data_IF_801133023353
#
_entry.id   IF_801133023353
#
_cell.length_a   1.000
_cell.length_b   1.000
_cell.length_c   1.000
_cell.angle_alpha   90.00
_cell.angle_beta   90.00
_cell.angle_gamma   90.00
#
_symmetry.space_group_name_H-M   'P 1'
#
loop_
_entity.id
_entity.type
_entity.pdbx_description
1 polymer ?
#
# COMPACT_ATOMS: atom_id res chain seq x y z
N UNK A 1 6.62 13.53 -13.55
CA UNK A 1 6.53 14.09 -11.99
C UNK A 1 6.81 12.86 -11.22
N UNK A 2 8.00 13.15 -10.08
CA UNK A 2 7.52 12.30 -9.04
C UNK A 2 6.81 12.66 -8.00
N UNK A 3 5.56 12.67 -8.53
CA UNK A 3 4.11 13.14 -7.48
C UNK A 3 3.20 11.54 -7.34
N UNK A 4 3.13 11.57 -6.37
CA UNK A 4 2.15 10.28 -6.50
C UNK A 4 0.58 11.24 -5.57
N UNK A 5 -0.47 11.30 -6.33
CA UNK A 5 -1.62 11.78 -5.31
C UNK A 5 -2.55 10.26 -5.48
N UNK A 6 -2.89 9.77 -4.32
CA UNK A 6 -3.34 8.36 -3.79
C UNK A 6 -4.47 8.54 -2.93
N UNK A 7 -5.46 8.00 -2.85
CA UNK A 7 -6.58 8.24 -2.25
C UNK A 7 -7.00 6.98 -1.54
N UNK A 8 -7.18 6.08 -0.13
CA UNK A 8 -7.23 4.88 0.26
C UNK A 8 -8.63 4.68 0.83
N UNK A 9 -8.86 3.44 1.00
CA UNK A 9 -10.62 3.33 1.36
C UNK A 9 -10.63 1.84 1.95
N UNK A 10 -11.63 1.64 2.95
CA UNK A 10 -12.05 0.39 3.17
C UNK A 10 -12.72 -0.24 2.63
N UNK A 11 -12.54 -1.83 1.76
CA UNK A 11 -13.41 -2.89 1.53
C UNK A 11 -14.72 -3.27 2.20
N UNK A 12 -16.00 -3.28 1.59
CA UNK A 12 -16.61 -3.74 1.86
C UNK A 12 -16.79 -5.28 1.76
N UNK A 13 -16.13 -5.88 2.58
CA UNK A 13 -15.47 -7.70 1.95
C UNK A 13 -16.73 -8.42 1.61
N UNK A 14 -18.21 -8.33 2.03
CA UNK A 14 -19.24 -9.32 2.26
C UNK A 14 -19.58 -8.55 0.37
N UNK A 15 -19.51 -8.04 -0.18
CA UNK A 15 -19.37 -7.26 -1.44
C UNK A 15 -18.51 -7.43 -2.62
N UNK A 16 -17.13 -7.87 -2.33
CA UNK A 16 -15.85 -7.95 -2.68
C UNK A 16 -15.41 -9.34 -2.66
N UNK A 17 -14.45 -9.87 -3.85
CA UNK A 17 -14.14 -11.12 -3.80
C UNK A 17 -13.32 -11.04 -4.82
N UNK A 18 -11.83 -11.45 -4.81
CA UNK A 18 -10.78 -11.02 -5.21
C UNK A 18 -11.17 -11.79 -7.28
N UNK A 19 -10.29 -11.07 -7.71
CA UNK A 19 -10.32 -11.83 -9.43
C UNK A 19 -9.25 -11.98 -9.71
N UNK A 20 -8.89 -13.56 -10.05
CA UNK A 20 -7.44 -13.59 -10.58
C UNK A 20 -6.40 -14.65 -9.49
N UNK A 21 -5.06 -14.17 -9.34
CA UNK A 21 -4.35 -14.49 -8.04
C UNK A 21 -3.80 -13.89 -7.60
N UNK A 22 -3.89 -12.76 -8.09
CA UNK A 22 -3.00 -11.27 -7.68
C UNK A 22 -1.43 -11.49 -7.19
N UNK A 23 -1.14 -10.70 -6.73
CA UNK A 23 0.58 -10.26 -6.98
C UNK A 23 1.13 -10.30 -5.49
N UNK A 24 2.05 -11.05 -4.83
CA UNK A 24 2.53 -11.48 -3.65
C UNK A 24 3.49 -10.72 -3.32
N UNK A 25 3.41 -9.54 -2.34
CA UNK A 25 4.02 -8.44 -2.06
C UNK A 25 4.57 -8.93 -0.43
N UNK A 26 6.14 -8.48 -0.84
CA UNK A 26 6.35 -8.43 0.99
C UNK A 26 7.25 -7.26 0.83
N UNK A 27 7.03 -6.38 2.25
CA UNK A 27 7.85 -5.04 1.77
C UNK A 27 8.17 -4.71 2.98
N UNK A 28 9.38 -4.18 3.48
CA UNK A 28 9.97 -3.47 4.66
C UNK A 28 10.94 -1.96 4.29
N UNK A 29 11.03 -1.81 5.75
CA UNK A 29 11.41 0.10 5.50
C UNK A 29 12.47 -0.24 5.86
N UNK A 30 13.84 0.66 5.38
CA UNK A 30 15.01 1.00 5.76
C UNK A 30 15.28 1.98 6.60
N UNK A 31 14.34 3.17 6.12
CA UNK A 31 14.12 4.53 7.13
C UNK A 31 12.52 4.51 6.64
N UNK A 32 12.20 5.15 8.12
CA UNK A 32 10.62 5.42 8.03
C UNK A 32 10.62 6.32 8.88
N UNK A 33 10.40 7.74 8.91
CA UNK A 33 10.13 8.85 9.66
C UNK A 33 9.23 9.90 9.48
N UNK A 34 8.87 11.58 9.65
CA UNK A 34 7.43 11.88 9.27
C UNK A 34 8.59 12.72 7.91
N UNK A 35 9.54 12.77 7.66
CA UNK A 35 10.10 13.73 6.35
C UNK A 35 10.39 12.25 5.40
N UNK A 36 10.08 11.49 5.59
CA UNK A 36 10.65 10.24 4.27
C UNK A 36 10.49 8.73 5.00
N UNK A 37 10.29 8.42 3.84
CA UNK A 37 10.55 6.86 4.31
C UNK A 37 11.56 6.21 3.07
N UNK A 38 11.96 5.31 2.96
CA UNK A 38 12.74 3.94 2.21
C UNK A 38 12.23 2.75 2.57
N UNK A 39 11.63 2.44 1.20
CA UNK A 39 10.97 0.79 1.09
C UNK A 39 11.46 0.22 -0.02
N UNK A 40 12.07 -1.17 0.57
CA UNK A 40 12.25 -2.53 -0.87
C UNK A 40 11.18 -3.53 -0.48
N UNK A 41 10.70 -3.24 -1.33
CA UNK A 41 9.51 -4.27 -1.59
C UNK A 41 10.28 -5.75 -3.00
N UNK A 42 9.29 -6.90 -2.56
CA UNK A 42 8.76 -7.81 -2.96
C UNK A 42 8.00 -8.04 -3.76
N UNK A 43 7.68 -7.74 -5.17
CA UNK A 43 6.15 -8.19 -6.12
C UNK A 43 6.18 -9.18 -7.18
N UNK A 44 6.10 -9.82 -6.75
CA UNK A 44 5.81 -11.79 -7.61
C UNK A 44 7.28 -11.78 -7.61
N UNK A 45 8.21 -11.50 -8.93
CA UNK A 45 9.18 -11.74 -9.72
C UNK A 45 10.13 -10.25 -10.07
N UNK A 46 9.61 -9.25 -9.26
CA UNK A 46 10.36 -8.13 -9.18
C UNK A 46 10.38 -7.57 -8.25
N UNK A 47 11.32 -6.74 -8.34
CA UNK A 47 11.49 -5.91 -6.56
C UNK A 47 11.67 -4.06 -7.13
N UNK A 48 11.91 -3.79 -5.84
CA UNK A 48 11.03 -2.02 -6.31
C UNK A 48 12.02 -1.69 -5.21
N UNK A 49 12.89 -0.35 -5.39
CA UNK A 49 13.53 0.87 -4.32
C UNK A 49 12.40 1.89 -4.22
N UNK A 50 12.09 2.11 -3.05
CA UNK A 50 10.68 3.78 -3.17
C UNK A 50 11.08 4.82 -2.26
N UNK A 51 11.21 5.93 -2.81
CA UNK A 51 11.79 7.01 -1.10
C UNK A 51 10.42 7.72 -1.71
N UNK A 52 9.71 8.06 -0.47
CA UNK A 52 8.98 9.08 -0.45
C UNK A 52 8.93 10.05 0.42
N UNK A 53 8.50 11.27 0.52
CA UNK A 53 8.77 12.20 0.97
C UNK A 53 7.68 12.57 2.10
N UNK A 54 6.90 13.62 2.60
CA UNK A 54 5.93 13.33 3.82
C UNK A 54 5.14 13.98 2.92
N UNK A 55 3.30 13.57 3.74
CA UNK A 55 2.46 13.36 2.61
C UNK A 55 1.81 14.82 3.47
N UNK A 56 1.12 15.02 1.81
CA UNK A 56 0.45 16.23 1.97
C UNK A 56 -1.26 16.17 1.30
N UNK A 57 -2.03 16.27 2.79
CA UNK A 57 -3.17 15.35 2.27
C UNK A 57 -3.06 14.40 1.63
N UNK A 58 -3.70 13.65 0.20
CA UNK A 58 -3.29 12.72 -0.20
C UNK A 58 -2.08 12.96 -1.14
N UNK A 59 -1.55 13.88 -1.21
CA UNK A 59 0.03 13.99 -2.14
C UNK A 59 1.27 13.41 -1.53
N UNK A 60 1.95 13.41 -1.99
CA UNK A 60 3.76 12.47 -1.91
C UNK A 60 4.29 13.03 -2.80
N UNK A 61 5.76 13.50 -2.85
CA UNK A 61 6.50 12.80 -3.46
C UNK A 61 7.14 11.32 -3.50
N UNK A 62 7.23 10.45 -4.64
CA UNK A 62 7.96 9.25 -4.46
C UNK A 62 8.72 9.44 -5.86
N UNK A 63 9.73 8.57 -5.64
CA UNK A 63 10.81 8.13 -6.39
C UNK A 63 10.79 6.40 -6.40
N UNK A 64 10.37 5.78 -7.66
CA UNK A 64 10.26 4.02 -7.26
C UNK A 64 11.42 3.69 -8.40
N UNK A 65 12.27 2.85 -8.16
CA UNK A 65 13.19 1.79 -8.94
C UNK A 65 13.08 0.57 -9.34
N UNK A 66 13.26 -0.19 -10.25
CA UNK A 66 13.06 -1.45 -9.77
C UNK A 66 14.82 -2.06 -9.74
N UNK A 67 15.16 -2.51 -8.90
CA UNK A 67 16.29 -3.26 -8.19
C UNK A 67 16.17 -4.96 -8.61
N UNK A 68 17.44 -5.38 -9.05
CA UNK A 68 17.43 -6.45 -8.45
C UNK A 68 16.81 -7.55 -7.29
N UNK A 69 16.29 -8.61 -7.56
CA UNK A 69 15.49 -9.38 -6.86
C UNK A 69 16.51 -10.02 -5.59
N UNK A 70 17.48 -10.48 -5.94
CA UNK A 70 18.95 -10.80 -5.06
C UNK A 70 19.26 -9.08 -3.81
N UNK A 71 19.27 -8.40 -4.10
CA UNK A 71 19.37 -7.04 -3.72
C UNK A 71 18.40 -7.08 -2.76
N UNK A 72 17.23 -6.92 -3.33
CA UNK A 72 15.77 -6.72 -2.41
C UNK A 72 15.98 -7.60 -1.16
N UNK A 73 16.02 -9.13 -1.48
CA UNK A 73 16.39 -9.33 -0.39
C UNK A 73 17.25 -9.26 0.77
N UNK A 74 18.22 -9.68 -0.32
CA UNK A 74 19.46 -8.59 1.20
C UNK A 74 19.04 -7.59 1.48
N UNK A 75 18.42 -6.11 1.30
CA UNK A 75 17.41 -5.12 1.78
C UNK A 75 16.80 -5.55 3.02
N UNK A 76 15.74 -6.64 2.76
CA UNK A 76 14.28 -7.18 3.34
C UNK A 76 15.34 -7.69 4.95
N UNK A 77 16.04 -7.94 4.45
CA UNK A 77 17.10 -8.69 5.76
C UNK A 77 17.57 -7.61 6.77
N UNK A 78 17.87 -6.52 6.55
CA UNK A 78 18.04 -5.22 7.05
C UNK A 78 16.97 -4.37 7.55
N UNK A 79 15.66 -4.94 7.35
CA UNK A 79 14.62 -3.86 7.82
C UNK A 79 14.32 -4.12 9.09
N UNK A 80 13.77 -3.67 9.86
CA UNK A 80 12.71 -4.57 10.95
C UNK A 80 11.52 -4.92 11.22
N UNK A 81 11.48 -6.15 11.61
CA UNK A 81 10.32 -7.03 11.53
C UNK A 81 9.20 -6.48 12.52
N UNK A 82 7.73 -6.41 12.32
CA UNK A 82 7.45 -7.37 10.66
C UNK A 82 7.37 -6.60 9.77
N UNK A 83 7.69 -7.41 8.90
CA UNK A 83 7.31 -7.04 7.76
C UNK A 83 6.21 -6.88 7.49
N UNK A 84 5.70 -6.05 5.83
CA UNK A 84 4.19 -6.13 5.76
C UNK A 84 4.45 -7.30 4.38
N UNK A 85 3.48 -7.99 4.80
CA UNK A 85 2.99 -9.13 3.77
C UNK A 85 1.83 -9.04 2.91
N UNK A 86 1.02 -8.79 1.59
CA UNK A 86 0.26 -8.37 1.62
C UNK A 86 0.31 -9.27 0.10
N UNK A 87 -1.29 -9.50 -0.66
CA UNK A 87 -1.79 -9.90 -1.25
C UNK A 87 -2.12 -8.90 -2.51
N UNK A 88 -1.99 -8.37 -3.37
CA UNK A 88 -2.21 -6.96 -4.38
C UNK A 88 -3.61 -7.85 -5.10
N UNK A 89 -4.35 -7.33 -5.41
CA UNK A 89 -5.57 -7.16 -6.76
C UNK A 89 -5.52 -6.46 -7.39
N UNK A 90 -5.54 -6.18 -8.59
CA UNK A 90 -6.23 -4.93 -9.54
C UNK A 90 -7.44 -5.16 -9.95
N UNK A 91 -8.28 -4.34 -9.89
CA UNK A 91 -9.60 -4.12 -10.32
C UNK A 91 -9.63 -2.77 -11.16
N UNK A 92 -10.84 -3.41 -12.43
CA UNK A 92 -10.92 -1.60 -13.19
C UNK A 92 -12.23 -1.67 -12.84
N UNK A 93 -12.44 -0.45 -12.71
CA UNK A 93 -13.69 0.34 -12.35
C UNK A 93 -13.70 1.88 -13.32
N UNK A 94 -14.63 1.81 -14.52
CA UNK A 94 -14.68 3.05 -15.55
C UNK A 94 -13.17 3.52 -15.77
N UNK A 95 -12.46 4.37 -15.11
CA UNK A 95 -11.27 4.82 -16.23
C UNK A 95 -9.77 4.61 -15.29
N UNK A 96 -10.21 4.08 -14.11
CA UNK A 96 -9.33 3.77 -12.75
C UNK A 96 -9.00 2.53 -12.66
N UNK A 97 -7.99 2.14 -12.25
CA UNK A 97 -7.44 0.48 -11.76
C UNK A 97 -7.62 0.81 -9.92
N UNK A 98 -8.18 -0.01 -9.20
CA UNK A 98 -8.23 0.04 -7.97
C UNK A 98 -7.04 -1.22 -7.49
N UNK A 99 -6.23 -0.95 -6.66
CA UNK A 99 -5.24 -1.75 -5.98
C UNK A 99 -5.70 -1.93 -4.31
N UNK A 100 -6.39 -3.40 -4.46
CA UNK A 100 -6.79 -3.66 -3.65
C UNK A 100 -5.96 -4.89 -2.70
N UNK A 101 -5.58 -4.73 -1.71
CA UNK A 101 -4.71 -4.90 -0.72
C UNK A 101 -5.10 -6.10 0.55
N UNK A 102 -5.18 -7.55 0.45
CA UNK A 102 -5.55 -8.06 1.83
C UNK A 102 -4.28 -8.76 1.94
N UNK A 103 -4.21 -7.55 3.70
CA UNK A 103 -2.94 -8.03 4.58
C UNK A 103 -2.90 -9.28 4.89
N UNK A 104 -1.53 -10.15 5.29
CA UNK A 104 -1.62 -11.80 5.96
C UNK A 104 -0.51 -10.99 7.44
N UNK A 105 -0.20 -12.02 7.92
CA UNK A 105 0.53 -12.03 9.30
C UNK A 105 -0.14 -11.10 9.91
N UNK A 106 0.55 -10.39 10.81
CA UNK A 106 -0.16 -9.28 11.44
C UNK A 106 -1.24 -8.51 11.41
N UNK A 107 -0.97 -8.10 10.42
CA UNK A 107 -2.00 -7.33 9.81
C UNK A 107 -3.62 -8.43 8.86
N UNK A 108 -3.54 -9.38 9.31
CA UNK A 108 -4.58 -10.63 8.88
C UNK A 108 -5.77 -9.77 9.01
N UNK A 109 -6.58 -10.25 8.00
CA UNK A 109 -8.19 -9.46 8.26
C UNK A 109 -8.07 -8.12 8.13
N UNK A 110 -7.44 -7.63 7.36
CA UNK A 110 -7.06 -5.68 6.61
C UNK A 110 -7.46 -5.98 5.36
N UNK A 111 -8.36 -5.21 4.05
CA UNK A 111 -8.17 -4.81 3.12
C UNK A 111 -8.31 -3.55 3.35
N UNK A 112 -7.66 -3.13 2.11
CA UNK A 112 -7.71 -1.82 2.16
C UNK A 112 -7.60 -1.43 -0.04
N UNK A 113 -8.24 -0.46 -0.31
CA UNK A 113 -8.19 -0.34 -1.49
C UNK A 113 -7.47 0.86 -1.76
N UNK A 114 -6.68 1.06 -2.62
CA UNK A 114 -6.18 2.21 -3.24
C UNK A 114 -6.16 3.04 -4.89
N UNK A 115 -6.50 4.45 -5.19
CA UNK A 115 -6.60 4.73 -6.35
C UNK A 115 -5.66 5.92 -6.20
N UNK A 116 -5.15 5.70 -7.56
CA UNK A 116 -4.23 7.08 -7.99
C UNK A 116 -4.82 7.55 -8.89
N UNK A 117 -4.58 9.33 -8.47
CA UNK A 117 -5.20 10.07 -9.57
C UNK A 117 -4.45 11.16 -9.56
N UNK A 118 -5.11 11.33 -10.77
CA UNK A 118 -4.25 13.12 -11.46
C UNK A 118 -4.14 14.09 -10.42
N UNK A 119 -4.90 14.48 -9.83
CA UNK A 119 -5.80 15.40 -9.29
C UNK A 119 -6.42 15.02 -7.52
N UNK A 120 -6.33 15.88 -7.07
CA UNK A 120 -6.72 15.67 -5.43
C UNK A 120 -8.37 15.55 -5.24
N UNK A 121 -9.11 16.51 -6.35
CA UNK A 121 -10.17 16.34 -6.67
C UNK A 121 -10.90 15.93 -7.61
N UNK A 122 -9.86 14.68 -7.93
CA UNK A 122 -10.45 14.05 -9.73
C UNK A 122 -11.34 13.06 -9.64
N UNK A 123 -12.67 13.35 -10.04
CA UNK A 123 -13.52 12.13 -10.42
C UNK A 123 -13.68 10.98 -10.78
N UNK A 124 -13.63 9.85 -10.01
CA UNK A 124 -14.25 8.50 -10.49
C UNK A 124 -15.42 7.70 -9.98
N UNK A 125 -15.31 6.45 -10.87
CA UNK A 125 -16.37 6.27 -9.92
C UNK A 125 -16.63 4.89 -8.81
N UNK A 126 -17.38 4.59 -7.90
CA UNK A 126 -17.59 3.99 -6.93
C UNK A 126 -17.76 2.36 -7.38
N UNK A 127 -16.94 1.22 -6.76
CA UNK A 127 -17.72 0.41 -7.05
C UNK A 127 -18.53 0.21 -5.75
N UNK A 128 -19.31 -1.34 -5.70
CA UNK A 128 -20.23 -1.70 -4.44
C UNK A 128 -19.54 -1.54 -3.47
N UNK A 129 -18.51 -2.15 -3.68
CA UNK A 129 -17.37 -2.85 -2.81
C UNK A 129 -16.75 -1.54 -1.86
N UNK A 130 -16.67 -0.19 -2.17
CA UNK A 130 -16.06 1.21 -1.69
C UNK A 130 -16.83 1.66 -0.12
N UNK A 131 -15.83 0.79 0.82
CA UNK A 131 -16.38 1.48 2.09
C UNK A 131 -15.57 2.81 2.39
N UNK A 132 -15.53 3.24 3.79
CA UNK A 132 -15.10 4.51 3.94
C UNK A 132 -13.41 5.09 3.85
N UNK A 133 -13.77 6.03 3.46
CA UNK A 133 -12.54 7.06 2.87
C UNK A 133 -11.36 6.79 4.19
N UNK A 134 -10.40 6.67 4.08
CA UNK A 134 -9.19 6.73 5.65
C UNK A 134 -7.79 6.96 4.89
N UNK A 135 -7.71 7.95 4.10
CA UNK A 135 -6.92 8.57 3.28
C UNK A 135 -5.89 9.63 4.41
N UNK A 136 -6.90 10.00 5.37
CA UNK A 136 -6.29 10.71 6.98
C UNK A 136 -6.25 10.23 7.87
N UNK A 137 -6.61 9.23 7.92
CA UNK A 137 -6.08 7.84 9.10
C UNK A 137 -4.37 7.63 9.17
N UNK A 138 -3.25 8.50 9.58
CA UNK A 138 -2.31 7.09 9.19
C UNK A 138 -2.27 5.87 10.03
N UNK A 139 -2.95 5.63 10.87
CA UNK A 139 -2.66 4.01 11.28
C UNK A 139 -2.86 2.92 9.87
N UNK A 140 -3.30 4.06 8.65
CA UNK A 140 -3.19 2.59 7.84
C UNK A 140 -2.10 3.15 6.70
N UNK A 141 -1.46 3.85 6.92
CA UNK A 141 0.27 3.71 5.94
C UNK A 141 0.82 2.87 6.11
N UNK A 142 1.83 1.74 5.60
CA UNK A 142 2.11 0.59 5.36
C UNK A 142 3.07 0.90 6.50
N UNK A 143 4.19 2.09 6.58
CA UNK A 143 5.05 2.37 7.53
C UNK A 143 4.34 2.23 8.90
N UNK A 144 3.08 2.69 8.95
CA UNK A 144 2.50 1.96 10.87
C UNK A 144 1.97 0.95 10.42
N UNK A 145 1.72 0.68 9.84
CA UNK A 145 1.48 -1.01 9.97
C UNK A 145 2.50 -1.75 10.52
N UNK A 146 3.30 -1.63 10.42
CA UNK A 146 4.98 -2.12 10.44
C UNK A 146 5.28 -1.95 12.10
N UNK A 147 4.84 -0.50 12.88
CA UNK A 147 5.03 -0.46 14.26
C UNK A 147 3.78 -1.05 15.15
N UNK A 148 2.53 -0.34 14.83
CA UNK A 148 1.47 -0.54 15.27
C UNK A 148 0.43 -1.83 14.40
N UNK A 149 0.94 -2.86 14.24
CA UNK A 149 0.00 -4.01 13.65
C UNK A 149 -1.74 -4.03 14.06
N UNK A 150 -2.46 -4.24 12.55
CA UNK A 150 -3.72 -4.33 12.67
C UNK A 150 -3.90 -5.14 13.85
N UNK A 151 -3.59 -6.02 14.12
CA UNK A 151 -4.02 -7.34 15.37
C UNK A 151 -4.05 -6.33 16.53
N UNK A 152 -3.34 -5.63 16.61
CA UNK A 152 -2.78 -5.25 17.90
C UNK A 152 -3.94 -3.71 18.43
N UNK A 153 -4.60 -3.32 17.37
CA UNK A 153 -5.67 -2.59 17.14
C UNK A 153 -6.48 -2.56 18.45
N UNK A 154 -6.76 -1.62 19.05
CA UNK A 154 -8.51 -1.53 20.15
C UNK A 154 -9.19 -0.49 19.64
N UNK A 155 -10.49 -1.41 19.76
CA UNK A 155 -11.67 -0.10 19.44
C UNK A 155 -11.78 0.84 20.81
#
# INVERSE_FOLDING_TARGET
MAKEIERKFLVKRELWQPKGEGIEIAQGYLAADKKRAVRVRLAGDRAYLTVKGPTKGVERLEFEYEIPTEDARAMLALCERPWIEKRRYLERCGAHTWEIDCFSGENEGLVVAEIELSAADEMFEHPTWLGAEVSDDSRYLNASLMRLPFSRWRN
#
